data_IF_635081552256
#
_entry.id   IF_635081552256
#
_cell.length_a   1.000
_cell.length_b   1.000
_cell.length_c   1.000
_cell.angle_alpha   90.00
_cell.angle_beta   90.00
_cell.angle_gamma   90.00
#
_symmetry.space_group_name_H-M   'P 1'
#
loop_
_entity.id
_entity.type
_entity.pdbx_description
1 polymer ?
#
# COMPACT_ATOMS: atom_id res chain seq x y z
N UNK A 1 26.98 -16.31 4.57
CA UNK A 1 27.16 -14.91 4.10
C UNK A 1 26.73 -14.67 5.92
N UNK A 2 27.83 -13.58 6.14
CA UNK A 2 27.38 -12.67 7.40
C UNK A 2 26.31 -11.80 7.21
N UNK A 3 25.63 -11.72 8.66
CA UNK A 3 24.35 -10.65 8.94
C UNK A 3 25.26 -9.56 8.19
N UNK A 4 26.09 -8.94 8.00
CA UNK A 4 26.46 -7.52 7.68
C UNK A 4 26.32 -7.32 6.04
N UNK A 5 26.96 -8.75 5.54
CA UNK A 5 26.70 -8.71 4.12
C UNK A 5 25.54 -8.87 3.34
N UNK A 6 24.71 -9.48 4.33
CA UNK A 6 23.14 -9.80 3.75
C UNK A 6 22.71 -8.36 4.41
N UNK A 7 22.79 -7.51 5.01
CA UNK A 7 22.82 -5.87 5.29
C UNK A 7 22.77 -5.31 4.48
N UNK A 8 23.90 -5.38 3.80
CA UNK A 8 24.20 -4.14 2.47
C UNK A 8 23.85 -4.27 1.48
N UNK A 9 23.13 -5.88 1.48
CA UNK A 9 23.05 -6.19 -0.07
C UNK A 9 21.65 -5.70 0.29
N UNK A 10 20.71 -5.98 1.65
CA UNK A 10 18.97 -5.16 1.33
C UNK A 10 19.20 -4.36 1.35
N UNK A 11 20.13 -3.32 1.11
CA UNK A 11 20.38 -1.69 1.74
C UNK A 11 20.47 -1.41 0.45
N UNK A 12 21.26 -2.29 -0.63
CA UNK A 12 21.18 -1.80 -1.86
C UNK A 12 20.69 -2.20 -2.87
N UNK A 13 19.88 -3.09 -2.49
CA UNK A 13 18.81 -3.30 -3.54
C UNK A 13 17.53 -2.67 -3.32
N UNK A 14 17.20 -2.41 -1.88
CA UNK A 14 15.96 -1.57 -1.53
C UNK A 14 15.75 0.30 -1.68
N UNK A 15 17.59 0.48 -1.92
CA UNK A 15 17.71 2.06 -2.06
C UNK A 15 17.49 1.46 -4.17
N UNK A 16 17.96 1.09 -5.12
CA UNK A 16 17.59 1.23 -6.35
C UNK A 16 16.15 0.63 -6.49
N UNK A 17 15.40 0.04 -5.87
CA UNK A 17 13.80 0.21 -5.78
C UNK A 17 13.19 1.54 -5.60
N UNK A 18 13.89 2.03 -4.58
CA UNK A 18 13.20 3.04 -4.44
C UNK A 18 13.56 4.52 -5.32
N UNK A 19 14.71 4.39 -6.15
CA UNK A 19 15.09 4.89 -7.25
C UNK A 19 13.98 4.87 -8.12
N UNK A 20 13.34 3.75 -8.67
CA UNK A 20 12.53 2.91 -9.68
C UNK A 20 11.46 3.21 -9.14
N UNK A 21 10.87 3.58 -7.84
CA UNK A 21 9.92 3.34 -7.45
C UNK A 21 8.20 4.62 -8.61
N UNK A 22 8.76 5.84 -8.60
CA UNK A 22 8.61 6.60 -8.84
C UNK A 22 7.57 6.16 -10.77
N UNK A 23 8.29 5.28 -11.37
CA UNK A 23 8.09 4.77 -12.77
C UNK A 23 7.36 3.04 -12.49
N UNK A 24 6.85 2.63 -11.55
CA UNK A 24 6.44 1.76 -11.16
C UNK A 24 5.05 1.53 -10.66
N UNK A 25 5.12 3.12 -9.42
CA UNK A 25 4.29 3.59 -8.89
C UNK A 25 3.78 4.52 -8.70
N UNK A 26 2.29 4.82 -9.96
CA UNK A 26 1.84 6.04 -10.34
C UNK A 26 0.87 6.60 -9.60
N UNK A 27 0.61 7.57 -9.03
CA UNK A 27 -1.00 7.35 -8.61
C UNK A 27 -1.70 8.81 -9.34
N UNK A 28 -2.99 8.86 -9.89
CA UNK A 28 -3.33 10.06 -10.60
C UNK A 28 -3.38 10.97 -10.12
N UNK A 29 -1.86 12.38 -10.18
CA UNK A 29 -1.91 13.61 -9.78
C UNK A 29 -2.49 14.77 -10.50
N UNK A 30 -3.09 14.64 -11.40
CA UNK A 30 -3.64 15.45 -12.87
C UNK A 30 -5.28 15.03 -13.11
N UNK A 31 -5.85 16.49 -13.10
CA UNK A 31 -7.34 16.68 -12.60
C UNK A 31 -7.49 15.67 -13.91
N UNK A 32 -7.19 15.29 -15.13
CA UNK A 32 -7.49 14.72 -16.42
C UNK A 32 -7.40 13.13 -15.98
N UNK A 33 -6.19 12.55 -15.79
CA UNK A 33 -6.13 11.20 -15.32
C UNK A 33 -7.15 11.05 -13.68
N UNK A 34 -7.35 11.86 -12.85
CA UNK A 34 -8.42 11.88 -11.75
C UNK A 34 -9.77 11.63 -12.19
N UNK A 35 -10.24 12.21 -13.41
CA UNK A 35 -11.09 12.11 -14.12
C UNK A 35 -11.33 10.59 -14.77
N UNK A 36 -10.31 10.40 -15.70
CA UNK A 36 -10.30 8.98 -16.54
C UNK A 36 -10.49 7.84 -14.90
N UNK A 37 -9.81 7.89 -13.99
CA UNK A 37 -10.21 6.65 -12.84
C UNK A 37 -11.41 7.01 -12.85
N UNK A 38 -12.20 8.47 -12.24
CA UNK A 38 -13.21 8.38 -11.88
C UNK A 38 -14.41 7.75 -12.77
N UNK A 39 -13.88 7.98 -14.38
CA UNK A 39 -15.11 7.25 -15.59
C UNK A 39 -14.77 6.15 -15.23
N UNK A 40 -13.64 5.08 -15.14
CA UNK A 40 -13.54 3.90 -15.06
C UNK A 40 -14.02 3.02 -13.86
N UNK A 41 -13.98 3.45 -12.33
CA UNK A 41 -14.64 3.20 -11.55
C UNK A 41 -16.19 3.10 -11.39
N UNK A 42 -17.24 4.20 -12.34
CA UNK A 42 -18.00 4.03 -12.29
C UNK A 42 -19.15 2.81 -13.58
N UNK A 43 -17.93 2.07 -14.47
CA UNK A 43 -18.20 1.33 -15.33
C UNK A 43 -18.14 -0.14 -14.45
N UNK A 44 -17.75 -0.33 -13.16
CA UNK A 44 -18.46 -1.41 -12.43
C UNK A 44 -19.71 -1.44 -12.07
N UNK A 45 -20.41 -2.95 -12.06
CA UNK A 45 -21.33 -2.94 -11.20
C UNK A 45 -21.83 -2.64 -10.09
N UNK A 46 -23.08 -1.51 -10.42
CA UNK A 46 -23.08 -0.90 -9.48
C UNK A 46 -22.89 0.39 -8.96
N UNK A 47 -21.65 0.57 -9.98
CA UNK A 47 -20.92 2.03 -10.25
C UNK A 47 -20.35 2.52 -8.79
N UNK A 48 -19.26 2.75 -8.66
CA UNK A 48 -18.06 3.66 -7.01
C UNK A 48 -18.09 5.07 -7.76
N UNK A 49 -18.98 6.14 -7.27
CA UNK A 49 -18.80 7.52 -7.99
C UNK A 49 -17.26 8.39 -7.05
N UNK A 50 -16.74 8.71 -8.01
CA UNK A 50 -15.72 10.04 -7.50
C UNK A 50 -14.21 8.83 -6.82
N UNK A 51 -14.33 7.67 -6.87
CA UNK A 51 -12.88 6.79 -6.35
C UNK A 51 -12.35 7.22 -7.50
N UNK A 52 -10.46 7.49 -7.08
CA UNK A 52 -9.59 7.57 -8.31
C UNK A 52 -8.75 6.30 -8.07
N UNK A 53 -9.00 5.28 -7.19
CA UNK A 53 -7.67 4.40 -6.82
C UNK A 53 -8.03 3.35 -5.89
N UNK A 54 -7.47 2.64 -5.63
CA UNK A 54 -7.95 1.36 -4.88
C UNK A 54 -6.83 1.11 -3.91
N UNK A 55 -6.84 0.99 -2.36
CA UNK A 55 -5.43 0.70 -1.42
C UNK A 55 -6.23 -0.43 -1.42
N UNK A 56 -5.07 -1.29 -1.09
CA UNK A 56 -4.84 -2.66 -0.10
C UNK A 56 -4.17 -2.94 1.03
N UNK A 57 -4.39 -3.50 2.17
CA UNK A 57 -3.26 -3.38 2.98
C UNK A 57 -3.07 -4.72 3.85
N UNK A 58 -1.62 -4.81 3.22
CA UNK A 58 -1.21 -6.45 4.05
C UNK A 58 -0.55 -6.11 5.44
N UNK A 59 -1.16 -6.57 6.57
CA UNK A 59 0.05 -6.80 7.66
C UNK A 59 1.27 -8.13 7.43
N UNK A 60 2.59 -7.65 7.81
CA UNK A 60 3.13 -8.43 7.67
C UNK A 60 4.07 -8.76 9.00
N UNK A 61 3.71 -9.77 9.98
CA UNK A 61 4.38 -9.99 11.26
C UNK A 61 5.30 -9.54 11.17
N UNK A 62 5.91 -8.98 12.26
CA UNK A 62 7.43 -8.75 12.61
C UNK A 62 7.45 -9.39 14.67
N UNK A 63 8.79 -10.09 14.29
CA UNK A 63 9.27 -10.05 16.11
C UNK A 63 8.68 -8.57 16.54
N UNK A 64 8.15 -8.46 18.08
CA UNK A 64 8.38 -7.67 19.02
C UNK A 64 9.51 -6.72 18.75
N UNK A 65 9.05 -5.36 18.93
CA UNK A 65 10.68 -4.26 18.49
C UNK A 65 10.45 -4.16 20.13
N UNK A 66 11.99 -3.94 20.55
CA UNK A 66 12.02 -3.43 21.79
C UNK A 66 10.99 -2.94 22.80
N UNK A 67 10.32 -2.72 23.73
CA UNK A 67 9.55 -2.29 24.55
C UNK A 67 9.93 -1.06 24.85
N UNK A 68 11.39 -0.40 25.06
CA UNK A 68 12.11 0.66 25.66
C UNK A 68 12.50 1.50 24.68
N UNK A 69 12.24 1.02 23.36
CA UNK A 69 12.63 2.00 22.46
C UNK A 69 12.07 3.63 22.09
N UNK A 70 12.60 4.41 22.70
CA UNK A 70 11.74 6.15 22.76
C UNK A 70 11.38 6.40 21.84
N UNK A 71 11.59 5.91 20.83
CA UNK A 71 11.63 6.54 19.01
C UNK A 71 10.11 5.56 18.46
N UNK A 72 10.31 4.14 18.81
CA UNK A 72 9.59 3.07 18.14
C UNK A 72 9.23 2.60 19.38
N UNK A 73 7.88 2.70 20.06
CA UNK A 73 7.77 1.83 20.97
C UNK A 73 6.68 1.10 20.90
N UNK A 74 7.29 -0.91 20.82
CA UNK A 74 6.67 -2.07 20.58
C UNK A 74 5.00 -1.44 20.19
N UNK A 75 4.18 -1.03 21.10
CA UNK A 75 2.78 -0.94 21.09
C UNK A 75 2.17 -0.17 19.88
N UNK A 76 3.14 0.57 19.17
CA UNK A 76 2.69 1.07 17.86
C UNK A 76 2.83 -0.05 16.49
N UNK A 77 3.38 -1.27 16.47
CA UNK A 77 3.52 -2.30 15.62
C UNK A 77 2.21 -3.45 15.87
N UNK A 78 1.60 -3.66 17.52
CA UNK A 78 0.29 -4.25 17.40
C UNK A 78 -0.76 -3.69 16.74
N UNK A 79 -0.82 -5.02 16.22
CA UNK A 79 -2.56 -4.77 15.33
C UNK A 79 -3.80 -5.19 15.71
N UNK A 80 -4.55 -5.04 15.63
CA UNK A 80 -6.24 -5.13 16.02
C UNK A 80 -6.54 -7.40 16.37
N UNK A 81 -5.47 -7.82 15.90
CA UNK A 81 -5.38 -8.92 15.85
C UNK A 81 -4.35 -9.89 17.09
N UNK A 82 -3.69 -8.76 17.34
CA UNK A 82 -2.88 -9.19 18.78
C UNK A 82 -1.67 -9.38 18.95
N UNK A 83 -1.03 -9.01 17.44
CA UNK A 83 0.43 -9.74 16.94
C UNK A 83 1.42 -8.45 16.36
N UNK A 84 2.17 -8.14 16.77
CA UNK A 84 3.53 -7.69 15.77
C UNK A 84 3.13 -7.53 14.69
N UNK A 85 3.02 -6.08 13.67
CA UNK A 85 2.78 -6.13 12.45
C UNK A 85 3.52 -4.73 11.65
N UNK A 86 3.97 -4.87 10.97
CA UNK A 86 3.86 -3.35 9.70
C UNK A 86 3.21 -3.85 8.81
N UNK A 87 2.06 -2.57 8.35
CA UNK A 87 1.36 -2.12 7.55
C UNK A 87 1.70 -2.27 6.28
N UNK A 88 2.26 -3.11 4.94
CA UNK A 88 2.79 -2.49 3.88
C UNK A 88 1.31 -2.16 3.22
N UNK A 89 1.00 -1.44 2.21
CA UNK A 89 -0.12 -0.44 1.54
C UNK A 89 0.65 -0.84 0.26
N UNK A 90 -0.19 -0.77 -0.38
CA UNK A 90 -0.61 -0.93 -2.48
C UNK A 90 -1.60 0.06 -2.78
N UNK A 91 -1.15 0.90 -3.39
CA UNK A 91 -2.23 1.47 -4.25
C UNK A 91 -2.52 1.40 -5.92
N UNK A 92 -3.19 0.92 -5.99
CA UNK A 92 -3.45 0.61 -7.22
C UNK A 92 -4.88 1.51 -8.44
N UNK A 93 -4.13 1.35 -9.70
CA UNK A 93 -5.42 2.51 -10.30
C UNK A 93 -6.45 1.68 -11.62
N UNK A 94 -7.42 1.98 -11.81
CA UNK A 94 -8.63 0.58 -11.87
C UNK A 94 -8.16 -0.13 -13.36
N UNK A 95 -7.09 0.05 -13.85
CA UNK A 95 -6.63 -0.84 -15.10
C UNK A 95 -5.54 -2.01 -14.45
N UNK A 96 -5.25 -1.40 -12.88
CA UNK A 96 -4.30 -2.33 -12.39
C UNK A 96 -5.05 -2.97 -11.71
N UNK A 97 -6.38 -3.27 -11.24
CA UNK A 97 -6.91 -4.13 -10.69
C UNK A 97 -7.70 -5.53 -11.16
N UNK A 98 -7.06 -6.18 -10.89
CA UNK A 98 -7.42 -7.78 -11.79
C UNK A 98 -8.90 -8.29 -11.54
N UNK A 99 -9.63 -8.81 -12.28
CA UNK A 99 -10.95 -8.78 -11.95
C UNK A 99 -11.03 -9.94 -11.09
N UNK A 100 -10.46 -10.70 -10.38
CA UNK A 100 -10.51 -11.28 -9.28
C UNK A 100 -10.53 -10.69 -8.12
N UNK A 101 -10.24 -9.15 -8.01
CA UNK A 101 -10.51 -8.08 -6.82
C UNK A 101 -12.27 -8.03 -6.62
N UNK A 102 -12.31 -7.61 -7.88
CA UNK A 102 -14.06 -6.91 -7.94
C UNK A 102 -14.99 -7.99 -7.40
N UNK A 103 -14.89 -9.11 -7.08
CA UNK A 103 -15.62 -10.10 -6.70
C UNK A 103 -15.32 -11.04 -4.65
N UNK A 104 -13.88 -10.12 -4.58
CA UNK A 104 -13.64 -10.03 -3.01
C UNK A 104 -13.82 -9.53 -2.22
N UNK A 105 -14.46 -9.53 -0.68
CA UNK A 105 -14.75 -8.97 0.16
C UNK A 105 -13.71 -8.52 0.70
N UNK A 106 -12.21 -8.55 0.33
CA UNK A 106 -11.24 -8.26 1.05
C UNK A 106 -11.08 -6.23 1.21
N UNK A 107 -11.25 -5.97 2.86
CA UNK A 107 -11.21 -4.22 3.12
C UNK A 107 -10.81 -3.70 2.25
N UNK A 108 -10.87 -3.38 0.51
CA UNK A 108 -10.62 -2.19 -0.12
C UNK A 108 -10.86 -0.95 1.07
N UNK A 109 -9.64 -0.12 1.02
CA UNK A 109 -10.24 1.49 1.21
C UNK A 109 -10.20 2.15 -0.28
N UNK A 110 -11.21 1.96 -0.38
CA UNK A 110 -11.08 2.83 -1.36
C UNK A 110 -10.79 4.80 -1.42
N UNK A 111 -9.88 4.88 -1.89
CA UNK A 111 -9.27 5.89 -1.66
C UNK A 111 -10.35 7.06 -2.50
N UNK A 112 -11.33 7.75 -1.55
CA UNK A 112 -11.56 8.95 -2.37
C UNK A 112 -10.55 10.20 -2.25
N UNK A 113 -10.27 10.85 -3.13
CA UNK A 113 -8.74 11.97 -2.79
C UNK A 113 -9.05 13.01 -1.62
N UNK A 114 -8.59 12.47 -0.61
CA UNK A 114 -8.69 13.55 0.43
C UNK A 114 -6.98 12.89 1.40
N UNK A 115 -5.75 12.74 0.92
CA UNK A 115 -4.75 12.80 1.06
C UNK A 115 -4.24 14.04 0.91
N UNK A 116 -4.94 15.01 1.33
CA UNK A 116 -4.56 16.12 2.06
C UNK A 116 -6.01 16.82 2.85
#
# INVERSE_FOLDING_TARGET
MSQKSVSRCVEEVTGALVEHFPHFVHFPSTAAEKTQEKQLFMTVPHGFPGIIGAVDCTHVAIISPPVEDPQYPAIVFLNRKGYYSINVQIVRNFLSISPFFLHSPIHFQICNARLK
#
